data_IF_190890116862
#
_entry.id   IF_190890116862
#
_cell.length_a   1.000
_cell.length_b   1.000
_cell.length_c   1.000
_cell.angle_alpha   90.00
_cell.angle_beta   90.00
_cell.angle_gamma   90.00
#
_symmetry.space_group_name_H-M   'P 1'
#
loop_
_entity.id
_entity.type
_entity.pdbx_description
1 polymer ?
#
# COMPACT_ATOMS: atom_id res chain seq x y z
N UNK A 1 13.39 21.75 -5.06
CA UNK A 1 14.21 20.52 -4.92
C UNK A 1 13.61 19.97 -6.45
N UNK A 2 15.09 19.32 -6.67
CA UNK A 2 15.35 17.86 -7.80
C UNK A 2 14.97 16.62 -7.14
N UNK A 3 14.16 16.39 -6.87
CA UNK A 3 13.87 14.60 -6.07
C UNK A 3 13.63 13.37 -7.46
N UNK A 4 14.41 12.49 -6.53
CA UNK A 4 14.68 11.41 -7.02
C UNK A 4 13.63 10.02 -6.53
N UNK A 5 12.84 9.14 -7.28
CA UNK A 5 12.42 8.05 -6.99
C UNK A 5 12.30 6.85 -7.54
N UNK A 6 13.49 6.22 -6.50
CA UNK A 6 13.62 4.72 -6.82
C UNK A 6 12.99 3.54 -6.09
N UNK A 7 13.51 2.31 -6.64
CA UNK A 7 12.57 1.04 -6.36
C UNK A 7 11.78 0.50 -6.50
N UNK A 8 10.76 0.98 -7.31
CA UNK A 8 9.16 1.18 -7.81
C UNK A 8 9.49 0.69 -8.76
N UNK A 9 8.01 0.06 -9.63
CA UNK A 9 8.15 -0.52 -10.99
C UNK A 9 8.39 1.02 -11.94
N UNK A 10 7.58 2.07 -11.29
CA UNK A 10 7.63 3.03 -12.04
C UNK A 10 6.28 3.66 -11.95
N UNK A 11 5.64 4.78 -12.99
CA UNK A 11 4.73 5.39 -13.10
C UNK A 11 4.27 5.41 -14.94
N UNK A 12 3.16 4.96 -15.14
CA UNK A 12 2.04 5.12 -14.40
C UNK A 12 1.74 3.84 -13.09
N UNK A 13 0.88 3.47 -12.41
CA UNK A 13 0.88 2.85 -11.57
C UNK A 13 -0.38 1.54 -12.22
N UNK A 14 0.32 0.34 -11.97
CA UNK A 14 -0.41 -0.83 -12.59
C UNK A 14 -0.38 -1.87 -12.08
N UNK A 15 0.51 -2.13 -10.81
CA UNK A 15 0.30 -3.21 -10.12
C UNK A 15 0.60 -3.06 -8.75
N UNK A 16 0.86 -2.22 -8.04
CA UNK A 16 0.93 -1.99 -6.39
C UNK A 16 0.90 -0.67 -5.84
N UNK A 17 1.09 -0.79 -4.18
CA UNK A 17 0.97 0.30 -3.75
C UNK A 17 2.09 1.11 -3.79
N UNK A 18 3.36 0.95 -3.72
CA UNK A 18 4.18 1.18 -3.78
C UNK A 18 4.17 1.79 -5.89
N UNK A 19 3.68 1.59 -6.77
CA UNK A 19 3.30 2.53 -7.56
C UNK A 19 2.69 3.24 -7.70
N UNK A 20 1.69 3.26 -6.99
CA UNK A 20 0.47 4.09 -6.80
C UNK A 20 0.81 5.44 -5.19
N UNK A 21 1.82 4.86 -4.86
CA UNK A 21 2.34 5.74 -4.08
C UNK A 21 3.57 6.67 -4.41
N UNK A 22 4.07 6.02 -5.97
CA UNK A 22 5.17 7.29 -6.33
C UNK A 22 4.38 8.15 -7.25
N UNK A 23 3.58 7.62 -7.87
CA UNK A 23 2.74 8.18 -8.45
C UNK A 23 1.77 9.55 -8.07
N UNK A 24 0.89 8.92 -6.72
CA UNK A 24 0.71 10.12 -5.97
C UNK A 24 1.41 11.06 -5.65
N UNK A 25 2.51 10.84 -4.97
CA UNK A 25 3.70 11.86 -4.30
C UNK A 25 3.85 12.37 -5.68
N UNK A 26 4.56 11.91 -6.37
CA UNK A 26 5.32 12.52 -7.56
C UNK A 26 4.44 13.38 -8.14
N UNK A 27 3.38 13.40 -8.62
CA UNK A 27 2.41 14.14 -8.96
C UNK A 27 2.25 15.56 -7.97
N UNK A 28 2.32 15.55 -6.86
CA UNK A 28 1.73 16.41 -6.00
C UNK A 28 3.06 17.21 -5.53
N UNK A 29 4.22 16.57 -5.85
CA UNK A 29 4.95 17.17 -5.49
C UNK A 29 5.84 18.48 -6.70
N UNK A 30 5.54 18.19 -7.86
CA UNK A 30 5.38 18.48 -9.04
C UNK A 30 3.96 19.93 -9.32
N UNK A 31 3.37 19.48 -8.47
CA UNK A 31 2.29 20.81 -8.01
C UNK A 31 2.73 21.91 -7.51
N UNK A 32 3.57 21.41 -6.48
CA UNK A 32 4.03 22.21 -5.42
C UNK A 32 5.43 22.67 -6.17
N UNK A 33 5.71 22.59 -7.13
CA UNK A 33 7.16 22.94 -8.19
C UNK A 33 8.27 22.97 -7.99
N UNK A 34 8.36 21.45 -7.32
CA UNK A 34 9.26 20.45 -7.32
C UNK A 34 9.91 19.95 -8.44
N UNK A 35 10.87 19.72 -9.08
CA UNK A 35 11.25 18.52 -9.96
C UNK A 35 11.55 17.45 -9.57
N UNK A 36 10.96 16.20 -10.35
CA UNK A 36 10.17 14.95 -9.91
C UNK A 36 11.40 14.12 -11.25
N UNK A 37 12.01 13.40 -10.61
CA UNK A 37 12.38 11.99 -11.49
C UNK A 37 11.83 10.83 -10.68
N UNK A 38 11.34 9.89 -11.45
CA UNK A 38 10.57 8.65 -11.47
C UNK A 38 11.38 7.55 -11.57
N UNK A 39 12.30 6.87 -11.69
CA UNK A 39 12.98 5.66 -12.29
C UNK A 39 12.18 4.30 -12.33
N UNK A 40 11.49 4.06 -13.84
CA UNK A 40 10.86 3.33 -14.51
C UNK A 40 11.06 1.97 -15.08
N UNK A 41 10.65 0.77 -14.59
CA UNK A 41 11.29 -0.92 -14.94
C UNK A 41 10.81 -1.01 -17.14
N UNK A 42 9.77 -0.47 -16.85
CA UNK A 42 9.06 -0.80 -18.48
C UNK A 42 9.17 0.94 -19.30
N UNK A 43 9.14 -0.02 -20.37
CA UNK A 43 9.78 1.07 -21.60
C UNK A 43 8.16 1.41 -21.78
N UNK A 44 7.96 2.46 -21.33
CA UNK A 44 6.30 3.26 -21.76
C UNK A 44 7.13 4.23 -22.94
N UNK A 45 6.33 5.06 -23.68
CA UNK A 45 6.96 6.15 -24.54
C UNK A 45 7.28 7.82 -23.44
N UNK A 46 8.40 7.95 -24.18
CA UNK A 46 9.42 8.47 -23.60
C UNK A 46 8.58 9.94 -23.76
N UNK A 47 9.22 10.72 -22.13
CA UNK A 47 7.98 11.57 -21.80
C UNK A 47 7.89 12.13 -20.14
N UNK A 48 7.64 13.23 -20.03
CA UNK A 48 6.96 12.91 -18.19
C UNK A 48 4.90 12.48 -18.52
N UNK A 49 5.08 12.28 -17.15
CA UNK A 49 4.15 11.78 -16.93
C UNK A 49 3.13 12.65 -15.25
N UNK A 50 1.77 13.19 -15.37
CA UNK A 50 1.89 14.05 -14.60
C UNK A 50 3.03 15.15 -13.72
N UNK A 51 3.54 15.92 -15.26
CA UNK A 51 4.52 16.34 -15.07
C UNK A 51 6.10 15.66 -14.19
N UNK A 52 6.26 14.60 -13.95
CA UNK A 52 7.05 13.98 -13.44
C UNK A 52 7.62 13.19 -14.75
N UNK A 53 9.31 13.42 -14.54
CA UNK A 53 10.20 13.06 -15.80
C UNK A 53 10.48 11.32 -15.39
N UNK A 54 10.17 10.64 -16.30
CA UNK A 54 10.20 9.32 -16.41
C UNK A 54 11.62 8.81 -16.73
N UNK A 55 12.15 7.82 -16.17
CA UNK A 55 13.39 7.66 -16.33
C UNK A 55 13.42 6.31 -16.61
N UNK A 56 13.52 5.33 -17.86
CA UNK A 56 13.63 4.12 -17.94
C UNK A 56 15.31 3.94 -18.08
N UNK A 57 15.23 2.41 -16.64
CA UNK A 57 16.84 2.23 -17.27
C UNK A 57 15.96 0.16 -16.84
N UNK A 58 16.79 -0.61 -17.93
CA UNK A 58 16.58 -2.00 -17.83
C UNK A 58 16.72 -2.67 -16.91
N UNK A 59 16.11 -3.92 -16.24
CA UNK A 59 16.67 -4.64 -15.27
C UNK A 59 16.52 -6.30 -15.81
N UNK A 60 16.93 -7.02 -14.40
CA UNK A 60 16.63 -8.48 -14.98
C UNK A 60 15.35 -9.06 -14.40
N UNK A 61 14.83 -9.01 -15.32
CA UNK A 61 13.58 -10.09 -15.24
C UNK A 61 13.24 -11.13 -14.22
N UNK A 62 13.45 -11.26 -13.30
CA UNK A 62 13.66 -12.30 -12.38
C UNK A 62 13.07 -12.20 -11.11
N UNK A 63 12.68 -12.89 -10.46
CA UNK A 63 11.33 -13.08 -9.29
C UNK A 63 12.18 -12.33 -8.34
N UNK A 64 13.39 -12.65 -8.12
CA UNK A 64 14.42 -11.82 -6.70
C UNK A 64 15.53 -11.04 -6.99
N UNK A 65 15.34 -10.75 -8.63
CA UNK A 65 16.80 -10.00 -8.93
C UNK A 65 15.91 -8.51 -9.42
N UNK A 66 15.09 -8.83 -10.34
CA UNK A 66 14.26 -7.50 -10.68
C UNK A 66 14.32 -6.21 -10.48
N UNK A 67 13.89 -5.94 -8.29
CA UNK A 67 14.14 -5.02 -8.01
C UNK A 67 15.41 -4.45 -7.30
N UNK A 68 16.37 -5.21 -6.93
CA UNK A 68 17.59 -5.18 -7.28
C UNK A 68 18.66 -4.56 -7.91
N UNK A 69 18.70 -5.04 -9.17
CA UNK A 69 19.08 -5.27 -10.59
C UNK A 69 18.66 -3.55 -10.90
N UNK A 70 17.26 -3.09 -11.18
CA UNK A 70 17.07 -2.13 -11.80
C UNK A 70 17.59 -1.12 -10.65
N UNK A 71 17.08 -0.85 -9.41
CA UNK A 71 17.56 -0.02 -8.26
C UNK A 71 18.72 0.19 -8.50
N UNK A 72 19.70 -0.83 -8.37
CA UNK A 72 21.21 -0.44 -8.59
C UNK A 72 21.82 -0.34 -10.00
N UNK A 73 21.25 -0.08 -11.29
CA UNK A 73 21.39 0.60 -12.10
C UNK A 73 20.89 1.92 -11.80
N UNK A 74 19.63 2.12 -11.41
CA UNK A 74 19.13 3.56 -11.32
C UNK A 74 19.99 4.22 -10.17
N UNK A 75 20.73 3.78 -8.94
CA UNK A 75 21.47 3.92 -8.24
C UNK A 75 22.87 5.11 -8.76
N UNK A 76 23.30 4.44 -9.97
CA UNK A 76 24.60 4.82 -10.32
C UNK A 76 23.90 5.44 -11.65
N UNK A 77 22.76 5.51 -12.38
CA UNK A 77 22.34 6.59 -13.44
C UNK A 77 21.94 8.09 -12.29
N UNK A 78 21.52 7.98 -10.87
CA UNK A 78 21.47 8.76 -9.82
C UNK A 78 22.38 9.97 -10.25
N UNK A 79 23.92 9.15 -9.49
CA UNK A 79 25.27 9.80 -9.79
C UNK A 79 25.75 10.84 -10.80
N UNK A 80 24.92 9.85 -12.26
CA UNK A 80 25.39 10.82 -12.99
C UNK A 80 24.29 12.52 -13.57
N UNK A 81 23.18 12.14 -13.22
CA UNK A 81 22.26 13.11 -13.03
C UNK A 81 22.20 14.36 -12.04
N UNK A 82 22.41 13.70 -10.89
CA UNK A 82 22.30 14.27 -10.08
C UNK A 82 20.90 15.09 -9.43
N UNK A 83 20.20 14.63 -8.72
CA UNK A 83 19.31 15.06 -7.86
C UNK A 83 19.58 15.30 -6.41
N UNK A 84 18.92 16.65 -5.44
CA UNK A 84 19.06 16.80 -4.42
C UNK A 84 18.80 15.96 -3.06
N UNK A 85 18.14 15.45 -3.64
CA UNK A 85 17.77 14.01 -2.72
C UNK A 85 16.57 12.37 -3.27
N UNK A 86 17.11 11.48 -2.55
CA UNK A 86 16.59 10.31 -3.26
C UNK A 86 15.59 9.86 -2.48
N UNK A 87 14.66 9.55 -2.45
CA UNK A 87 13.59 8.36 -1.83
C UNK A 87 14.06 7.18 -2.89
N UNK A 88 14.48 6.11 -1.41
CA UNK A 88 14.03 4.41 -2.23
C UNK A 88 12.79 3.88 -1.56
N UNK A 89 12.06 2.69 -2.26
CA UNK A 89 11.46 2.42 -1.91
C UNK A 89 11.70 1.22 -2.11
N UNK A 90 11.03 0.05 -0.56
CA UNK A 90 11.14 -1.06 -0.44
C UNK A 90 13.02 -1.33 -0.01
N UNK A 91 12.93 -1.92 1.44
CA UNK A 91 13.81 -2.59 2.10
C UNK A 91 14.94 -3.18 1.71
N UNK A 92 14.66 -3.92 1.17
CA UNK A 92 15.48 -4.88 0.14
C UNK A 92 16.67 -3.86 -0.16
N UNK A 93 16.31 -2.55 -0.89
CA UNK A 93 17.26 -1.69 -1.99
C UNK A 93 18.15 -1.10 -0.82
N UNK A 94 18.04 -1.39 0.64
CA UNK A 94 19.24 -0.29 1.60
C UNK A 94 20.38 -0.42 1.28
N UNK A 95 21.23 -1.70 0.38
CA UNK A 95 22.53 -1.51 0.23
C UNK A 95 22.91 -0.59 -1.02
N UNK A 96 22.15 0.28 -1.39
CA UNK A 96 22.62 0.89 -2.32
C UNK A 96 22.21 2.48 -2.43
N UNK A 97 21.63 2.89 -0.75
CA UNK A 97 21.22 4.21 -0.10
C UNK A 97 22.37 4.48 0.43
N UNK A 98 23.60 4.40 0.34
CA UNK A 98 24.74 4.76 1.44
C UNK A 98 25.52 5.42 -0.06
N UNK A 99 25.44 4.89 -0.98
CA UNK A 99 26.30 5.46 -2.67
C UNK A 99 26.35 6.98 -2.85
N UNK A 100 24.80 6.97 -3.14
CA UNK A 100 24.20 8.69 -3.34
C UNK A 100 25.12 9.54 -2.33
N UNK A 101 25.23 9.68 -1.09
CA UNK A 101 25.79 9.93 0.25
C UNK A 101 27.33 10.55 -0.06
N UNK A 102 28.41 9.47 -0.60
CA UNK A 102 28.94 9.62 -1.08
C UNK A 102 29.75 11.00 -2.03
N UNK A 103 27.92 11.15 -2.67
CA UNK A 103 28.21 12.12 -3.62
C UNK A 103 27.25 13.34 -3.19
N UNK A 104 27.35 13.78 -1.83
CA UNK A 104 26.19 15.05 -1.44
C UNK A 104 24.77 14.49 -1.85
N UNK A 105 24.59 13.48 -1.81
CA UNK A 105 22.90 13.32 -2.71
C UNK A 105 22.12 12.34 -1.35
N UNK A 106 21.68 13.19 -0.27
CA UNK A 106 21.13 12.31 0.77
C UNK A 106 20.37 11.60 0.22
N UNK A 107 20.01 10.37 0.60
CA UNK A 107 18.82 9.37 0.65
C UNK A 107 17.91 9.10 1.69
N UNK A 108 16.85 9.18 1.46
CA UNK A 108 15.74 8.56 2.49
C UNK A 108 15.07 6.75 1.97
N UNK A 109 15.14 5.68 2.62
CA UNK A 109 14.49 4.55 2.33
C UNK A 109 13.14 4.35 3.12
N UNK A 110 12.16 4.32 2.65
CA UNK A 110 11.15 3.72 2.62
C UNK A 110 11.02 2.40 2.53
N UNK A 111 10.96 1.58 4.19
CA UNK A 111 11.54 0.43 4.43
C UNK A 111 10.17 -0.47 4.43
N UNK A 112 8.78 0.09 4.11
CA UNK A 112 7.84 -0.69 4.16
C UNK A 112 7.46 -1.60 5.40
N UNK A 113 6.74 -2.88 4.99
CA UNK A 113 6.96 -3.71 6.23
C UNK A 113 7.80 -4.95 6.78
N UNK A 114 7.84 -5.85 7.47
CA UNK A 114 9.11 -6.59 7.50
C UNK A 114 8.45 -7.49 6.75
N UNK A 115 9.06 -7.60 5.57
CA UNK A 115 9.01 -8.61 4.35
C UNK A 115 9.67 -9.90 4.57
N UNK A 116 10.67 -10.03 5.38
CA UNK A 116 10.67 -11.48 5.77
C UNK A 116 9.85 -12.34 6.40
N UNK A 117 8.75 -12.11 6.96
CA UNK A 117 7.30 -12.24 8.01
C UNK A 117 6.95 -13.04 7.12
N UNK A 118 6.73 -12.44 6.20
CA UNK A 118 6.00 -12.91 4.98
C UNK A 118 5.93 -14.85 4.24
N UNK A 119 5.42 -15.68 4.29
CA UNK A 119 5.10 -17.20 3.78
C UNK A 119 5.86 -17.40 2.53
N UNK A 120 5.59 -16.53 1.36
CA UNK A 120 6.11 -16.39 0.07
C UNK A 120 7.54 -16.94 0.22
N UNK A 121 8.30 -16.52 1.12
CA UNK A 121 9.61 -16.40 0.67
C UNK A 121 10.35 -17.29 1.08
N UNK A 122 11.52 -17.45 0.88
CA UNK A 122 12.16 -18.83 1.15
C UNK A 122 12.99 -18.56 2.00
N UNK A 123 14.37 -19.67 2.39
CA UNK A 123 14.64 -18.93 3.73
C UNK A 123 16.29 -18.09 3.56
N UNK A 124 16.41 -17.97 1.79
CA UNK A 124 17.61 -16.88 1.14
C UNK A 124 17.18 -15.90 0.99
N UNK A 125 16.22 -15.64 0.77
CA UNK A 125 15.23 -14.69 0.36
C UNK A 125 14.91 -14.18 2.02
N UNK A 126 14.76 -14.58 3.00
CA UNK A 126 14.38 -14.05 4.58
C UNK A 126 15.89 -13.92 5.20
N UNK A 127 16.83 -14.29 4.50
CA UNK A 127 18.31 -13.87 4.98
C UNK A 127 18.36 -12.96 4.64
N UNK A 128 18.25 -12.61 3.03
CA UNK A 128 18.31 -11.25 2.35
C UNK A 128 17.86 -10.10 3.32
N UNK A 129 16.38 -10.20 3.52
CA UNK A 129 15.54 -8.62 4.06
C UNK A 129 15.98 -9.14 5.56
N UNK A 130 16.34 -9.61 6.21
CA UNK A 130 17.32 -9.18 8.04
C UNK A 130 18.63 -8.98 7.55
N UNK A 131 19.26 -9.06 6.72
CA UNK A 131 20.46 -8.56 6.12
C UNK A 131 19.74 -6.77 5.78
N UNK A 132 18.61 -6.86 4.97
CA UNK A 132 18.19 -5.45 4.22
C UNK A 132 18.23 -4.35 5.43
N UNK A 133 17.46 -5.54 6.36
CA UNK A 133 16.97 -4.09 7.83
C UNK A 133 18.03 -4.38 8.54
N UNK A 134 19.32 -4.34 8.39
CA UNK A 134 20.27 -4.29 9.47
C UNK A 134 21.13 -3.07 8.97
N UNK A 135 20.83 -3.29 7.11
CA UNK A 135 21.46 -1.85 6.59
C UNK A 135 20.99 -0.87 6.29
N UNK A 136 19.62 -1.14 6.58
CA UNK A 136 18.96 0.10 6.42
C UNK A 136 18.75 0.87 7.83
N UNK A 137 19.37 0.40 8.77
CA UNK A 137 19.85 1.07 10.24
C UNK A 137 21.22 2.78 9.89
N UNK A 138 22.17 2.51 8.92
CA UNK A 138 23.26 3.49 8.82
C UNK A 138 23.40 3.50 7.36
N UNK A 139 23.00 2.66 6.09
CA UNK A 139 23.27 2.94 5.00
C UNK A 139 22.35 4.42 4.18
N UNK A 140 21.18 4.68 4.69
CA UNK A 140 20.40 5.61 4.17
C UNK A 140 20.81 6.94 5.04
N UNK A 141 20.40 8.12 4.42
CA UNK A 141 20.56 9.16 5.89
C UNK A 141 19.46 9.20 6.57
N UNK A 142 18.20 8.88 6.10
CA UNK A 142 16.80 8.91 6.97
C UNK A 142 15.83 7.21 6.88
N UNK A 143 16.09 6.63 7.56
CA UNK A 143 14.91 5.58 7.54
C UNK A 143 13.23 6.04 7.60
N UNK A 144 12.36 5.63 6.73
CA UNK A 144 11.05 6.30 6.51
C UNK A 144 10.20 4.93 6.95
N UNK A 145 9.09 5.01 8.17
CA UNK A 145 8.78 3.58 7.95
C UNK A 145 7.07 4.15 7.84
N UNK A 146 6.02 3.00 7.30
CA UNK A 146 4.92 3.23 7.38
C UNK A 146 3.91 3.17 8.07
N UNK A 147 3.93 2.31 9.16
CA UNK A 147 3.38 2.57 10.21
C UNK A 147 4.17 2.24 11.35
N UNK A 148 3.61 2.46 12.45
CA UNK A 148 4.48 2.99 13.80
C UNK A 148 4.53 1.54 14.88
N UNK A 149 4.09 0.77 14.30
CA UNK A 149 4.44 -1.02 14.41
C UNK A 149 5.88 -1.36 14.00
N UNK A 150 6.28 -0.86 12.68
CA UNK A 150 7.51 -0.80 11.97
C UNK A 150 8.22 0.21 12.69
N UNK A 151 7.84 1.67 12.82
CA UNK A 151 9.01 2.46 13.74
C UNK A 151 9.35 1.77 15.30
N UNK A 152 8.28 1.24 15.74
CA UNK A 152 8.83 0.75 16.99
C UNK A 152 9.61 -0.56 17.18
N UNK A 153 9.67 -1.46 16.40
CA UNK A 153 10.40 -3.00 15.82
C UNK A 153 11.93 -2.14 15.43
N UNK A 154 11.92 -1.15 14.56
CA UNK A 154 13.20 -0.76 14.52
C UNK A 154 14.02 0.09 15.41
N UNK A 155 13.06 0.85 16.43
CA UNK A 155 13.55 1.50 17.26
C UNK A 155 14.09 0.15 18.63
N UNK A 156 13.20 -0.45 18.58
CA UNK A 156 12.89 -1.35 20.25
C UNK A 156 14.45 -2.88 19.58
N UNK A 157 14.73 -3.60 18.53
CA UNK A 157 15.70 -4.17 18.03
C UNK A 157 16.99 -3.67 17.33
N UNK A 158 16.61 -3.05 16.88
CA UNK A 158 18.08 -2.34 16.28
C UNK A 158 18.43 -0.65 17.05
N UNK A 159 17.87 -0.07 17.74
CA UNK A 159 17.73 1.32 18.22
C UNK A 159 18.17 2.40 17.31
N UNK A 160 17.58 2.18 16.10
CA UNK A 160 17.35 3.09 15.17
C UNK A 160 15.91 3.82 14.88
N UNK A 161 16.75 4.83 14.78
CA UNK A 161 15.61 6.05 14.83
C UNK A 161 15.36 6.32 13.35
N UNK A 162 13.33 6.20 13.10
CA UNK A 162 13.09 6.23 11.96
C UNK A 162 12.36 7.51 12.03
N UNK A 163 11.62 8.27 10.61
CA UNK A 163 10.50 8.76 10.58
C UNK A 163 9.01 8.23 10.11
N UNK A 164 8.01 8.37 11.08
CA UNK A 164 6.83 7.75 10.77
C UNK A 164 5.92 8.76 9.40
N UNK A 165 5.92 8.21 8.46
CA UNK A 165 5.43 8.88 7.21
C UNK A 165 4.38 7.46 6.41
N UNK A 166 2.78 7.21 6.75
CA UNK A 166 2.17 6.36 6.06
C UNK A 166 1.94 6.30 4.93
N UNK A 167 1.34 5.32 4.31
CA UNK A 167 0.67 5.19 3.23
C UNK A 167 -0.84 6.17 2.97
N UNK A 168 -0.84 6.92 1.80
CA UNK A 168 -1.94 8.23 1.54
C UNK A 168 -2.98 7.20 1.01
N UNK A 169 -4.39 7.96 0.80
CA UNK A 169 -5.42 7.92 0.24
C UNK A 169 -6.48 8.73 -0.30
N UNK A 170 -6.37 8.99 -1.86
CA UNK A 170 -7.89 10.11 -2.14
C UNK A 170 -9.28 10.28 -1.29
N UNK A 171 -9.30 11.04 -0.97
CA UNK A 171 -10.73 11.29 -0.38
C UNK A 171 -12.19 11.24 -0.96
N UNK A 172 -13.21 11.03 -0.81
CA UNK A 172 -14.62 10.91 -1.30
C UNK A 172 -14.92 10.21 -2.05
N UNK A 173 -16.21 9.69 -2.81
CA UNK A 173 -16.35 8.56 -3.48
C UNK A 173 -16.78 9.28 -4.63
N UNK A 174 -16.80 8.21 -5.98
CA UNK A 174 -16.10 8.49 -7.31
C UNK A 174 -17.89 7.46 -7.84
N UNK A 175 -18.33 8.24 -9.11
CA UNK A 175 -19.49 7.87 -9.49
C UNK A 175 -19.35 6.96 -9.46
N UNK A 176 -21.01 6.27 -9.40
CA UNK A 176 -21.47 5.26 -9.55
C UNK A 176 -21.11 5.07 -11.56
N UNK A 177 -21.23 3.61 -11.32
CA UNK A 177 -21.02 3.19 -12.83
C UNK A 177 -21.48 1.58 -13.15
N UNK A 178 -22.24 0.39 -13.14
CA UNK A 178 -22.58 -0.37 -13.46
C UNK A 178 -21.74 -1.41 -13.72
N UNK A 179 -21.23 -2.05 -12.74
CA UNK A 179 -20.07 -2.99 -12.42
C UNK A 179 -20.59 -4.56 -11.82
N UNK A 180 -20.02 -5.68 -12.81
CA UNK A 180 -20.36 -7.12 -11.83
C UNK A 180 -21.75 -7.60 -12.05
N UNK A 181 -23.02 -6.69 -11.81
CA UNK A 181 -24.14 -6.76 -11.98
C UNK A 181 -24.62 -6.89 -10.51
N UNK A 182 -23.67 -5.83 -9.39
CA UNK A 182 -23.71 -5.45 -8.27
C UNK A 182 -24.73 -4.42 -8.41
N UNK A 183 -25.46 -3.74 -7.41
CA UNK A 183 -25.91 -2.57 -6.66
C UNK A 183 -25.49 -1.69 -5.59
N UNK A 184 -25.59 -0.26 -5.74
CA UNK A 184 -24.49 0.20 -4.67
C UNK A 184 -24.91 0.03 -3.44
N UNK A 185 -24.63 -0.05 -2.27
CA UNK A 185 -25.00 -0.54 -0.82
C UNK A 185 -25.17 -2.08 -0.66
N UNK A 186 -24.98 -2.69 -1.83
CA UNK A 186 -25.83 -4.20 -2.09
C UNK A 186 -24.51 -5.40 -1.37
N UNK A 187 -23.43 -4.90 -1.48
CA UNK A 187 -22.14 -5.85 -1.19
C UNK A 187 -21.39 -5.47 -0.12
N UNK A 188 -20.60 -6.79 0.22
CA UNK A 188 -19.25 -6.49 0.92
C UNK A 188 -18.31 -6.99 -0.14
N UNK A 189 -17.29 -5.68 0.43
CA UNK A 189 -16.21 -6.18 -0.44
C UNK A 189 -14.99 -6.32 -0.03
N UNK A 190 -14.00 -7.21 -0.11
CA UNK A 190 -12.69 -7.19 -0.15
C UNK A 190 -11.46 -7.54 -1.09
N UNK A 191 -10.85 -6.52 -1.31
CA UNK A 191 -9.43 -6.76 -2.11
C UNK A 191 -8.50 -7.00 -1.78
N UNK A 192 -7.92 -8.07 -2.08
CA UNK A 192 -6.50 -8.60 -1.78
C UNK A 192 -5.89 -9.38 -2.97
N UNK A 193 -4.37 -9.61 -2.51
CA UNK A 193 -3.75 -10.82 -3.17
C UNK A 193 -4.49 -12.34 -2.72
N UNK A 194 -4.95 -13.19 -3.54
CA UNK A 194 -5.32 -14.34 -3.12
C UNK A 194 -3.72 -15.16 -2.17
N UNK A 195 -3.19 -14.51 -1.00
CA UNK A 195 -2.09 -15.50 -0.26
C UNK A 195 -2.76 -15.72 0.45
N UNK A 196 -2.40 -17.01 1.64
CA UNK A 196 -2.55 -17.27 2.39
C UNK A 196 -2.91 -16.01 3.69
N UNK A 197 -1.35 -15.66 4.04
CA UNK A 197 -2.27 -14.56 5.03
C UNK A 197 -3.00 -13.81 5.00
N UNK A 198 -3.40 -12.86 3.63
CA UNK A 198 -4.68 -12.27 3.18
C UNK A 198 -6.04 -12.99 3.62
N UNK A 199 -6.13 -14.28 4.00
CA UNK A 199 -7.81 -14.75 4.52
C UNK A 199 -8.57 -14.33 3.44
N UNK A 200 -8.26 -14.42 2.14
CA UNK A 200 -9.44 -14.29 1.43
C UNK A 200 -10.49 -16.00 1.72
N UNK A 201 -9.89 -16.68 2.13
CA UNK A 201 -10.31 -18.19 1.75
C UNK A 201 -11.47 -17.96 3.49
N UNK A 202 -10.79 -17.33 4.78
CA UNK A 202 -11.77 -17.17 5.88
C UNK A 202 -12.75 -16.15 5.94
N UNK A 203 -12.43 -15.26 4.64
CA UNK A 203 -13.71 -13.85 4.47
C UNK A 203 -15.02 -14.84 3.79
N UNK A 204 -14.59 -15.81 2.62
CA UNK A 204 -15.45 -16.39 2.19
C UNK A 204 -16.02 -17.21 2.53
N UNK A 205 -15.75 -17.82 3.79
CA UNK A 205 -16.32 -19.24 4.23
C UNK A 205 -17.05 -18.22 5.60
N UNK A 206 -16.47 -17.35 5.91
CA UNK A 206 -17.32 -16.72 6.98
C UNK A 206 -18.44 -16.00 6.55
N UNK A 207 -18.71 -15.59 5.46
CA UNK A 207 -20.12 -15.05 4.72
C UNK A 207 -20.68 -16.02 4.42
N UNK A 208 -20.19 -17.38 4.26
CA UNK A 208 -21.36 -18.46 3.43
C UNK A 208 -22.33 -18.77 4.98
N UNK A 209 -21.87 -18.43 6.16
CA UNK A 209 -22.00 -18.68 7.30
C UNK A 209 -23.32 -17.56 8.01
N UNK A 210 -23.65 -16.69 7.33
CA UNK A 210 -24.50 -15.38 7.59
C UNK A 210 -25.68 -15.10 6.34
N UNK A 211 -26.93 -15.44 6.99
CA UNK A 211 -28.08 -14.93 6.47
C UNK A 211 -27.86 -13.45 5.86
N UNK A 212 -27.86 -13.05 4.40
CA UNK A 212 -28.64 -12.02 4.08
C UNK A 212 -28.81 -12.13 2.62
N UNK A 213 -29.32 -10.97 1.86
CA UNK A 213 -29.41 -10.89 0.61
C UNK A 213 -28.54 -9.97 -0.04
N UNK A 214 -27.60 -9.46 0.86
CA UNK A 214 -26.33 -9.00 0.51
C UNK A 214 -25.30 -9.26 -0.93
N UNK A 215 -24.50 -9.42 -1.47
CA UNK A 215 -23.55 -10.23 -1.84
C UNK A 215 -22.07 -9.84 -1.40
N UNK A 216 -20.77 -10.87 -1.90
CA UNK A 216 -19.45 -10.67 -1.61
C UNK A 216 -19.23 -10.28 -2.83
N UNK A 217 -18.19 -9.62 -3.01
CA UNK A 217 -17.23 -9.01 -3.99
C UNK A 217 -16.00 -9.40 -3.25
N UNK A 218 -15.53 -10.29 -3.52
CA UNK A 218 -14.02 -11.08 -3.42
C UNK A 218 -13.38 -10.47 -4.53
N UNK A 219 -12.20 -9.26 -4.55
CA UNK A 219 -11.14 -9.21 -5.91
C UNK A 219 -10.08 -9.44 -5.83
N UNK A 220 -9.45 -10.07 -6.38
CA UNK A 220 -7.72 -10.35 -6.59
C UNK A 220 -7.53 -11.55 -7.71
N UNK A 221 -6.27 -11.68 -7.09
CA UNK A 221 -5.44 -13.00 -8.00
C UNK A 221 -3.94 -13.21 -7.28
N UNK A 222 -3.76 -14.41 -7.65
CA UNK A 222 -2.16 -14.36 -6.99
C UNK A 222 -1.68 -15.56 -7.78
N UNK A 223 -1.03 -15.14 -9.10
CA UNK A 223 -0.69 -15.41 -10.25
C UNK A 223 0.86 -17.07 -9.71
N UNK A 224 0.87 -17.20 -9.00
CA UNK A 224 1.74 -18.29 -8.06
C UNK A 224 1.15 -19.59 -7.21
N UNK A 225 -0.06 -19.11 -6.47
CA UNK A 225 -1.19 -19.84 -5.53
C UNK A 225 -1.98 -20.50 -6.52
N UNK A 226 -2.00 -21.36 -7.45
CA UNK A 226 -2.91 -21.74 -8.26
C UNK A 226 -3.68 -22.75 -7.19
N UNK A 227 -3.26 -23.49 -6.11
CA UNK A 227 -4.04 -24.66 -5.35
C UNK A 227 -4.94 -23.88 -4.06
N UNK A 228 -4.42 -22.52 -3.75
CA UNK A 228 -5.18 -21.90 -2.45
C UNK A 228 -6.19 -21.06 -3.27
N UNK A 229 -6.17 -20.63 -4.43
CA UNK A 229 -7.35 -19.97 -5.38
C UNK A 229 -7.77 -21.14 -5.29
N UNK A 230 -8.25 -21.89 -6.01
CA UNK A 230 -8.76 -22.90 -6.41
C UNK A 230 -9.57 -23.39 -4.94
N UNK A 231 -8.96 -23.11 -3.55
CA UNK A 231 -9.81 -23.56 -2.71
C UNK A 231 -10.61 -22.17 -2.22
N UNK A 232 -10.43 -21.12 -2.41
CA UNK A 232 -11.28 -20.22 -2.72
C UNK A 232 -12.52 -20.24 -3.16
N UNK A 233 -12.31 -20.11 -4.71
CA UNK A 233 -13.25 -20.69 -5.59
C UNK A 233 -14.02 -21.53 -5.67
N UNK A 234 -14.21 -22.10 -4.67
CA UNK A 234 -14.59 -23.57 -4.59
C UNK A 234 -15.88 -22.96 -3.53
N UNK A 235 -16.64 -22.48 -3.90
CA UNK A 235 -18.00 -22.04 -3.60
C UNK A 235 -19.03 -22.36 -4.77
N UNK A 236 -20.39 -22.40 -4.13
CA UNK A 236 -21.60 -22.74 -4.80
C UNK A 236 -22.70 -21.74 -4.51
N UNK A 237 -22.26 -20.47 -3.37
CA UNK A 237 -23.10 -19.64 -2.76
C UNK A 237 -23.19 -18.80 -3.57
N UNK A 238 -24.33 -18.60 -4.30
CA UNK A 238 -24.76 -17.90 -5.64
C UNK A 238 -24.48 -16.16 -5.24
N UNK A 239 -24.32 -15.60 -3.89
CA UNK A 239 -24.06 -14.04 -3.67
C UNK A 239 -22.44 -14.15 -3.81
N UNK A 240 -22.09 -14.94 -3.38
CA UNK A 240 -19.93 -14.72 -3.77
C UNK A 240 -19.19 -14.62 -5.32
N UNK A 241 -19.42 -13.44 -5.89
CA UNK A 241 -18.71 -12.84 -6.74
C UNK A 241 -17.21 -12.79 -6.26
N UNK A 242 -16.23 -13.85 -7.48
CA UNK A 242 -15.18 -14.16 -7.65
C UNK A 242 -14.08 -13.48 -9.34
N UNK A 243 -14.34 -12.01 -9.69
CA UNK A 243 -14.00 -12.19 -10.67
C UNK A 243 -12.72 -12.43 -11.21
N UNK A 244 -11.63 -12.02 -10.01
CA UNK A 244 -10.08 -11.83 -10.19
C UNK A 244 -10.18 -10.32 -10.00
N UNK A 245 -8.71 -10.04 -10.18
CA UNK A 245 -8.00 -8.76 -9.95
C UNK A 245 -8.74 -7.51 -10.80
N UNK A 246 -9.49 -6.57 -9.88
CA UNK A 246 -9.27 -5.50 -10.80
C UNK A 246 -9.11 -4.30 -10.22
N UNK A 247 -8.26 -3.22 -11.27
CA UNK A 247 -7.64 -1.85 -10.35
C UNK A 247 -7.84 -0.98 -11.85
N UNK A 248 -7.69 0.51 -11.20
CA UNK A 248 -8.45 1.60 -11.60
C UNK A 248 -9.72 2.21 -11.56
N UNK A 249 -10.17 2.57 -12.09
CA UNK A 249 -11.56 3.07 -12.36
C UNK A 249 -12.56 2.10 -11.24
N UNK A 250 -12.69 1.20 -11.70
CA UNK A 250 -13.13 -0.37 -11.00
C UNK A 250 -13.33 -0.78 -9.93
N UNK A 251 -11.99 -0.56 -9.89
CA UNK A 251 -11.56 -0.32 -8.16
C UNK A 251 -11.90 0.62 -6.89
N UNK A 252 -11.88 1.50 -7.80
CA UNK A 252 -12.67 3.03 -6.89
C UNK A 252 -13.96 2.95 -6.78
N UNK A 253 -14.43 2.43 -7.81
CA UNK A 253 -16.35 2.64 -7.57
C UNK A 253 -16.36 1.41 -6.83
N UNK A 254 -15.65 0.38 -7.24
CA UNK A 254 -16.29 -0.76 -5.86
C UNK A 254 -16.09 -0.71 -4.54
N UNK A 255 -15.17 0.13 -3.92
CA UNK A 255 -14.56 1.13 -2.57
C UNK A 255 -15.97 1.96 -2.23
N UNK A 256 -16.54 3.09 -3.16
CA UNK A 256 -17.25 4.05 -3.38
C UNK A 256 -18.57 3.50 -2.59
N UNK A 257 -18.72 2.42 -3.22
CA UNK A 257 -19.81 1.75 -3.45
C UNK A 257 -20.58 0.54 -2.68
N UNK A 258 -19.32 0.26 -2.27
CA UNK A 258 -19.88 -1.12 -0.91
C UNK A 258 -20.61 -1.17 0.27
N UNK A 259 -21.74 -2.24 0.20
CA UNK A 259 -22.09 -1.63 1.85
C UNK A 259 -20.98 -1.43 2.81
N UNK A 260 -19.76 -2.54 3.12
CA UNK A 260 -18.85 -2.71 3.64
C UNK A 260 -17.99 -3.57 3.69
N UNK A 261 -16.40 -2.70 3.73
CA UNK A 261 -15.24 -3.21 3.08
C UNK A 261 -14.77 -4.22 4.60
N UNK A 262 -14.20 -5.23 4.15
CA UNK A 262 -13.75 -6.39 4.94
C UNK A 262 -12.33 -6.32 4.83
N UNK A 263 -11.43 -6.06 6.06
CA UNK A 263 -10.26 -6.02 5.73
C UNK A 263 -9.41 -7.47 6.28
N UNK A 264 -9.10 -8.01 5.83
CA UNK A 264 -8.50 -9.74 6.74
C UNK A 264 -7.02 -10.22 6.49
N UNK A 265 -6.45 -8.79 6.07
CA UNK A 265 -4.79 -9.04 5.93
C UNK A 265 -4.26 -9.25 6.85
N UNK A 266 -3.22 -9.93 7.48
CA UNK A 266 -2.26 -10.08 8.94
C UNK A 266 -1.07 -9.96 8.76
N UNK A 267 -0.30 -9.23 7.35
CA UNK A 267 1.46 -9.18 7.32
C UNK A 267 1.10 -8.04 6.67
N UNK A 268 2.07 -6.87 7.17
CA UNK A 268 2.47 -6.01 6.18
C UNK A 268 2.57 -4.36 7.16
N UNK A 269 3.18 -3.56 6.32
CA UNK A 269 3.25 -2.17 7.38
C UNK A 269 1.61 -1.69 7.31
N UNK A 270 1.42 -0.47 6.84
CA UNK A 270 0.00 0.61 6.41
C UNK A 270 -0.79 -0.48 5.04
N UNK A 271 -1.79 -0.59 5.80
CA UNK A 271 -2.14 -1.11 4.40
C UNK A 271 -3.30 -0.19 3.57
N UNK A 272 -2.63 -0.38 2.33
CA UNK A 272 -2.86 0.75 1.34
C UNK A 272 -4.52 0.92 1.10
N UNK A 273 -5.14 -0.73 0.36
CA UNK A 273 -6.46 -0.87 0.46
C UNK A 273 -7.57 -0.66 1.81
N UNK A 274 -7.53 -1.06 3.06
CA UNK A 274 -8.02 -0.37 4.40
C UNK A 274 -7.76 0.98 4.19
N UNK A 275 -6.94 1.97 3.82
CA UNK A 275 -7.02 3.60 4.06
C UNK A 275 -7.65 4.25 3.07
N UNK A 276 -7.52 3.15 1.64
CA UNK A 276 -8.48 3.50 0.41
C UNK A 276 -10.10 4.04 0.83
N UNK A 277 -10.00 2.59 1.08
CA UNK A 277 -11.62 2.14 1.48
C UNK A 277 -12.00 2.92 2.80
N UNK A 278 -11.87 3.41 3.70
CA UNK A 278 -11.91 4.48 4.20
C UNK A 278 -11.96 6.28 3.78
N UNK A 279 -11.11 6.12 3.01
CA UNK A 279 -10.68 7.66 2.63
C UNK A 279 -12.14 7.26 1.17
N UNK A 280 -12.65 6.73 0.87
CA UNK A 280 -13.63 6.48 0.17
C UNK A 280 -15.23 6.50 0.97
N UNK A 281 -15.48 6.61 2.38
CA UNK A 281 -15.96 6.24 3.04
C UNK A 281 -17.00 5.07 3.66
N UNK A 282 -16.19 4.05 3.34
CA UNK A 282 -16.72 2.63 3.41
C UNK A 282 -16.73 2.29 5.08
N UNK A 283 -17.94 1.87 5.16
CA UNK A 283 -18.13 1.00 6.64
C UNK A 283 -16.58 -0.18 6.70
N UNK A 284 -15.98 -0.20 7.77
CA UNK A 284 -14.74 -1.10 7.98
C UNK A 284 -14.58 -2.35 8.44
N UNK A 285 -15.09 -3.59 8.58
CA UNK A 285 -14.63 -4.37 9.06
C UNK A 285 -13.03 -4.67 9.18
N UNK A 286 -12.60 -5.04 9.94
CA UNK A 286 -10.89 -5.45 9.97
C UNK A 286 -10.25 -6.12 11.18
N UNK A 287 -9.76 -7.25 10.55
CA UNK A 287 -8.96 -7.97 11.16
C UNK A 287 -7.99 -7.66 12.35
N UNK A 288 -8.57 -7.91 13.93
CA UNK A 288 -7.58 -7.51 14.64
C UNK A 288 -6.13 -7.63 14.77
N UNK A 289 -5.30 -6.62 13.73
CA UNK A 289 -4.04 -6.93 14.41
C UNK A 289 -3.26 -5.59 14.43
N UNK A 290 -2.03 -5.07 15.40
CA UNK A 290 -1.84 -4.44 15.91
C UNK A 290 -2.37 -2.98 15.05
N UNK A 291 -1.08 -3.20 13.43
CA UNK A 291 -1.05 -2.30 12.50
C UNK A 291 -2.69 -2.16 11.74
N UNK A 292 -3.36 -3.01 11.68
CA UNK A 292 -4.85 -2.57 11.20
C UNK A 292 -5.82 -1.73 12.65
N UNK A 293 -5.42 -2.22 13.77
CA UNK A 293 -5.66 -1.30 14.45
C UNK A 293 -5.64 0.42 14.63
N UNK A 294 -4.08 0.55 14.52
CA UNK A 294 -3.65 1.84 14.31
C UNK A 294 -4.18 2.24 13.05
N UNK A 295 -4.41 1.79 11.91
CA UNK A 295 -5.24 2.31 10.73
C UNK A 295 -6.46 2.96 10.86
N UNK A 296 -7.24 2.09 11.41
CA UNK A 296 -8.95 1.86 11.83
C UNK A 296 -8.91 2.84 13.31
N UNK A 297 -8.01 2.90 14.02
CA UNK A 297 -8.47 3.97 15.10
C UNK A 297 -9.33 3.75 15.54
N UNK A 298 -10.29 2.17 16.22
CA UNK A 298 -11.49 2.38 16.39
C UNK A 298 -12.73 2.40 15.58
N UNK A 299 -12.85 3.26 13.95
CA UNK A 299 -13.89 3.38 13.52
C UNK A 299 -14.70 2.46 13.22
N UNK A 300 -14.07 1.04 12.80
CA UNK A 300 -14.43 -0.39 12.12
C UNK A 300 -14.85 -0.83 13.32
N UNK A 301 -15.22 -2.31 12.90
CA UNK A 301 -16.09 -3.36 13.71
C UNK A 301 -14.77 -4.11 13.79
N UNK A 302 -14.09 -4.39 14.60
CA UNK A 302 -12.91 -5.70 14.77
C UNK A 302 -13.72 -6.68 14.70
N UNK A 303 -12.52 -8.05 14.27
CA UNK A 303 -12.68 -9.18 13.84
C UNK A 303 -11.60 -10.07 14.22
N UNK A 304 -12.07 -11.33 15.05
CA UNK A 304 -10.65 -12.23 14.73
C UNK A 304 -11.18 -13.18 14.12
N UNK A 305 -10.63 -14.17 13.62
CA UNK A 305 -11.05 -15.17 12.66
C UNK A 305 -12.29 -15.84 12.57
N UNK A 306 -12.30 -16.25 13.91
CA UNK A 306 -13.87 -17.03 14.65
C UNK A 306 -14.82 -16.28 14.76
N UNK A 307 -14.44 -14.74 14.43
CA UNK A 307 -15.79 -14.01 15.27
C UNK A 307 -16.31 -13.01 14.06
N UNK A 308 -15.71 -13.42 12.24
CA UNK A 308 -16.19 -12.33 11.72
C UNK A 308 -17.60 -12.62 10.55
N UNK A 309 -17.88 -13.96 11.36
CA UNK A 309 -19.73 -13.96 10.86
C UNK A 309 -20.39 -13.21 11.48
N UNK A 310 -20.24 -12.89 12.93
CA UNK A 310 -20.42 -12.11 13.96
C UNK A 310 -20.30 -10.55 13.68
N UNK A 311 -19.03 -10.38 13.05
CA UNK A 311 -18.88 -8.67 12.80
C UNK A 311 -19.62 -8.20 11.04
N UNK A 312 -19.75 -9.32 10.71
CA UNK A 312 -20.87 -9.19 9.33
C UNK A 312 -22.47 -9.30 9.61
N UNK A 313 -22.57 -10.23 10.73
CA UNK A 313 -23.70 -9.81 11.47
C UNK A 313 -24.15 -8.34 11.98
N UNK A 314 -23.28 -7.68 12.73
CA UNK A 314 -23.09 -6.77 13.44
C UNK A 314 -23.33 -5.43 12.81
N UNK A 315 -22.44 -5.25 11.30
CA UNK A 315 -22.61 -4.40 10.24
C UNK A 315 -24.14 -4.41 9.79
N UNK A 316 -24.53 -5.67 9.40
CA UNK A 316 -25.83 -5.64 9.04
C UNK A 316 -27.09 -5.18 9.59
N UNK A 317 -26.97 -5.02 11.58
CA UNK A 317 -27.98 -4.50 12.10
C UNK A 317 -27.63 -2.88 12.27
N UNK A 318 -26.46 -2.71 11.85
CA UNK A 318 -26.52 -1.21 12.04
C UNK A 318 -27.74 0.00 11.27
N UNK A 319 -28.12 0.53 11.95
CA UNK A 319 -29.13 1.01 10.86
C UNK A 319 -28.52 2.95 10.14
N UNK A 320 -29.35 3.46 9.74
CA UNK A 320 -28.60 4.72 8.75
C UNK A 320 -27.99 5.65 9.67
N UNK A 321 -28.36 6.11 10.73
CA UNK A 321 -27.78 7.28 11.39
C UNK A 321 -26.17 6.28 11.92
N UNK A 322 -26.26 5.21 12.57
CA UNK A 322 -25.18 4.85 13.14
C UNK A 322 -24.13 4.00 11.91
N UNK A 323 -25.01 4.02 10.93
CA UNK A 323 -23.81 3.76 9.47
C UNK A 323 -22.89 4.92 8.74
N UNK A 324 -23.91 5.56 9.03
CA UNK A 324 -23.70 7.30 8.78
C UNK A 324 -22.41 7.77 9.67
N UNK A 325 -22.50 7.68 10.49
CA UNK A 325 -21.68 8.27 11.76
C UNK A 325 -20.31 7.24 11.33
N UNK A 326 -19.97 5.89 11.44
CA UNK A 326 -19.20 5.52 11.23
C UNK A 326 -18.21 6.07 9.79
N UNK A 327 -19.13 5.51 9.01
CA UNK A 327 -18.67 6.10 7.50
C UNK A 327 -17.66 8.24 7.76
N UNK A 328 -18.47 8.53 8.25
CA UNK A 328 -17.88 10.16 8.62
C UNK A 328 -16.44 9.89 9.21
N UNK A 329 -16.46 9.28 10.38
CA UNK A 329 -15.26 9.00 11.53
C UNK A 329 -14.29 8.24 10.32
N UNK A 330 -14.43 7.23 9.64
CA UNK A 330 -13.12 6.88 8.08
C UNK A 330 -13.04 8.26 7.92
N UNK A 331 -13.57 8.71 6.96
CA UNK A 331 -13.38 9.68 5.99
C UNK A 331 -12.55 10.76 6.88
N UNK A 332 -13.18 11.34 8.36
CA UNK A 332 -12.19 12.19 9.12
C UNK A 332 -10.74 11.42 9.50
N UNK A 333 -10.75 10.58 9.67
CA UNK A 333 -9.27 9.76 10.73
C UNK A 333 -8.62 9.77 9.14
N UNK A 334 -9.12 9.49 7.79
CA UNK A 334 -8.39 9.61 6.45
C UNK A 334 -7.41 10.96 6.20
N UNK A 335 -8.94 12.15 6.31
CA UNK A 335 -8.40 13.55 6.20
C UNK A 335 -7.41 13.58 7.03
N UNK A 336 -7.47 13.73 8.47
CA UNK A 336 -6.19 14.18 9.42
C UNK A 336 -5.24 12.99 9.53
N UNK A 337 -4.80 11.90 9.38
CA UNK A 337 -3.72 11.32 8.96
C UNK A 337 -3.33 10.76 7.64
N UNK A 338 -4.21 10.11 6.77
CA UNK A 338 -3.89 9.42 5.65
C UNK A 338 -4.07 10.11 4.32
N UNK A 339 -4.48 11.04 3.82
CA UNK A 339 -4.47 11.94 3.14
C UNK A 339 -3.61 12.23 2.42
N UNK A 340 -3.58 11.89 1.14
CA UNK A 340 -2.10 12.29 0.08
C UNK A 340 -1.58 13.56 0.32
N UNK A 341 -2.46 14.87 1.15
CA UNK A 341 -1.66 16.76 1.32
C UNK A 341 -1.34 15.98 2.55
N UNK A 342 -1.85 15.27 3.21
CA UNK A 342 -1.07 15.41 5.07
C UNK A 342 0.41 14.49 4.39
N UNK A 343 0.28 13.19 3.24
CA UNK A 343 1.17 12.46 3.73
C UNK A 343 2.71 13.33 2.94
N UNK A 344 2.12 13.92 1.20
CA UNK A 344 3.21 14.78 0.64
C UNK A 344 3.50 15.77 1.52
N UNK A 345 2.79 16.49 2.64
CA UNK A 345 3.50 17.93 3.38
C UNK A 345 4.38 17.35 4.60
N UNK A 346 4.09 15.76 4.78
CA UNK A 346 5.49 15.32 5.64
C UNK A 346 6.71 14.70 4.60
N UNK A 347 6.32 13.77 3.73
CA UNK A 347 7.74 13.60 2.79
C UNK A 347 8.32 14.96 2.54
N UNK A 348 7.63 16.32 2.18
CA UNK A 348 8.38 17.45 1.60
C UNK A 348 9.10 18.05 2.49
N UNK A 349 8.41 18.41 3.98
CA UNK A 349 8.98 18.43 5.56
C UNK A 349 10.75 17.46 5.42
N UNK A 350 10.50 16.20 5.46
CA UNK A 350 11.32 15.39 5.22
C UNK A 350 12.59 15.71 4.43
N UNK A 351 12.30 16.10 3.48
CA UNK A 351 13.28 16.54 1.98
C UNK A 351 13.90 17.62 1.98
N UNK A 352 13.45 18.67 2.63
CA UNK A 352 13.85 20.09 2.95
C UNK A 352 14.79 19.71 4.25
N UNK A 353 14.12 18.87 5.27
CA UNK A 353 15.00 19.00 6.40
C UNK A 353 16.71 18.02 5.81
N UNK A 354 16.11 17.28 4.84
CA UNK A 354 17.45 16.37 4.33
C UNK A 354 18.41 17.10 3.27
N UNK A 355 18.13 18.46 3.18
CA UNK A 355 18.50 19.45 2.05
C UNK A 355 18.85 21.07 2.88
N UNK A 356 19.01 21.18 3.70
CA UNK A 356 18.90 22.43 4.19
C UNK A 356 19.64 23.38 3.36
N UNK A 357 20.48 23.37 2.73
CA UNK A 357 21.07 24.46 2.12
C UNK A 357 20.77 24.73 0.87
N UNK A 358 19.24 24.34 0.60
CA UNK A 358 18.65 24.73 -0.50
C UNK A 358 17.20 24.94 0.24
N UNK A 359 16.99 24.92 1.14
CA UNK A 359 15.71 25.56 1.82
C UNK A 359 15.52 27.05 2.16
#
# INVERSE_FOLDING_TARGET
LHIALLGTRGIPARYGGFETFAEELSRRLVERGHRVSVYCRDKEPLGSYLGAERRYLPTIRHKYFDTLAHTGISTLHLLWKQADVALYCNGANAIYTWLPRLFGIPAALNVDGLERKRKKWNALAKKWYHLSEWLSTFCPTRIVTDAAEIERYYRETYRAASTFIPYGAEMGAVPWQPLLGLEPQDYFLYVTRFEPENNPLLVRQAFEQVETTKKLALIGDAPYAKDYIAQVRATNDPRILIPGAIYGEGYKILQSHCFAYIHATEVGGTHPALIEAMGRGALILYLRTAENEEVAGGVGIPFTPDTLPQAIREALQLNGEQLAERRALSLQRVRERYSWEVVTDQYEALFRELCPALG
#
